data_IF_400225677978
#
_entry.id   IF_400225677978
#
_cell.length_a   1.000
_cell.length_b   1.000
_cell.length_c   1.000
_cell.angle_alpha   90.00
_cell.angle_beta   90.00
_cell.angle_gamma   90.00
#
_symmetry.space_group_name_H-M   'P 1'
#
loop_
_entity.id
_entity.type
_entity.pdbx_description
1 polymer ?
#
# COMPACT_ATOMS: atom_id res chain seq x y z
N UNK A 1 11.05 -9.93 -6.90
CA UNK A 1 11.57 -9.04 -7.88
C UNK A 1 12.97 -8.36 -7.42
N UNK A 2 12.45 -6.90 -6.39
CA UNK A 2 13.26 -5.82 -6.23
C UNK A 2 13.96 -6.59 -5.01
N UNK A 3 13.53 -7.46 -4.50
CA UNK A 3 15.13 -7.93 -3.13
C UNK A 3 15.75 -8.64 -3.52
N UNK A 4 15.71 -9.82 -4.53
CA UNK A 4 16.63 -10.56 -5.25
C UNK A 4 17.31 -9.92 -6.18
N UNK A 5 17.07 -8.39 -7.05
CA UNK A 5 17.44 -7.30 -7.58
C UNK A 5 18.61 -7.13 -6.95
N UNK A 6 18.13 -6.06 -5.20
CA UNK A 6 19.39 -5.95 -4.51
C UNK A 6 20.09 -6.99 -4.27
N UNK A 7 20.54 -8.11 -4.58
CA UNK A 7 21.48 -9.21 -3.98
C UNK A 7 22.43 -9.22 -4.75
N UNK A 8 21.81 -8.61 -6.45
CA UNK A 8 23.41 -8.69 -7.35
C UNK A 8 23.60 -6.83 -7.49
N UNK A 9 23.51 -5.78 -6.02
CA UNK A 9 24.26 -4.75 -6.23
C UNK A 9 26.03 -4.99 -6.60
N UNK A 10 26.21 -5.72 -6.02
CA UNK A 10 27.82 -5.37 -5.96
C UNK A 10 28.61 -6.41 -7.03
N UNK A 11 27.63 -7.38 -7.81
CA UNK A 11 27.96 -8.10 -9.32
C UNK A 11 27.46 -6.42 -9.92
N UNK A 12 26.85 -5.93 -10.13
CA UNK A 12 26.53 -5.05 -11.41
C UNK A 12 27.77 -4.15 -11.37
N UNK A 13 28.39 -3.63 -10.08
CA UNK A 13 29.20 -2.36 -9.96
C UNK A 13 30.55 -3.12 -10.33
N UNK A 14 30.94 -4.33 -9.59
CA UNK A 14 31.68 -4.91 -10.31
C UNK A 14 32.14 -5.33 -11.74
N UNK A 15 31.39 -5.50 -12.39
CA UNK A 15 30.94 -6.04 -14.16
C UNK A 15 31.28 -4.95 -14.61
N UNK A 16 31.01 -3.15 -14.21
CA UNK A 16 31.05 -2.04 -14.47
C UNK A 16 32.30 -1.63 -14.73
N UNK A 17 33.18 -2.29 -14.06
CA UNK A 17 34.94 -1.77 -13.56
C UNK A 17 35.36 -2.81 -14.28
N UNK A 18 35.31 -4.04 -14.11
CA UNK A 18 35.90 -5.19 -14.68
C UNK A 18 35.67 -5.40 -16.67
N UNK A 19 34.75 -4.35 -17.30
CA UNK A 19 34.07 -5.15 -18.57
C UNK A 19 33.79 -3.88 -19.27
N UNK A 20 34.13 -3.44 -19.80
CA UNK A 20 34.27 -1.99 -20.50
C UNK A 20 33.02 -2.05 -21.66
N UNK A 21 32.80 -3.15 -21.94
CA UNK A 21 31.42 -3.64 -23.00
C UNK A 21 30.40 -3.74 -22.20
N UNK A 22 30.56 -3.85 -20.96
CA UNK A 22 29.19 -4.21 -20.46
C UNK A 22 28.16 -2.90 -19.76
N UNK A 23 28.80 -1.72 -20.00
CA UNK A 23 28.36 -0.78 -19.82
C UNK A 23 27.83 0.06 -21.06
N UNK A 24 28.40 -0.25 -22.21
CA UNK A 24 28.17 -0.08 -23.40
C UNK A 24 27.23 -0.70 -24.20
N UNK A 25 27.20 -2.46 -23.93
CA UNK A 25 25.96 -2.96 -24.23
C UNK A 25 24.47 -2.37 -23.59
N UNK A 26 24.29 -2.31 -22.14
CA UNK A 26 23.38 -1.29 -21.22
C UNK A 26 22.66 -0.33 -22.09
N UNK A 27 23.23 0.74 -22.50
CA UNK A 27 23.49 1.88 -22.73
C UNK A 27 22.94 1.83 -24.62
N UNK A 28 23.62 0.79 -25.16
CA UNK A 28 23.03 0.33 -26.15
C UNK A 28 21.29 -0.04 -26.16
N UNK A 29 20.98 -0.71 -25.24
CA UNK A 29 19.30 -0.89 -24.73
C UNK A 29 19.19 0.21 -24.46
N UNK A 30 19.60 1.36 -24.51
CA UNK A 30 18.68 2.67 -24.00
C UNK A 30 18.56 3.07 -22.57
N UNK A 31 19.57 1.64 -21.62
CA UNK A 31 19.51 1.80 -20.29
C UNK A 31 20.84 2.35 -19.67
N UNK A 32 20.86 2.71 -18.43
CA UNK A 32 22.27 3.10 -17.47
C UNK A 32 22.30 1.80 -16.59
N UNK A 33 23.94 1.63 -16.36
CA UNK A 33 24.24 1.17 -15.15
C UNK A 33 23.85 1.01 -14.02
N UNK A 34 23.09 0.49 -12.93
CA UNK A 34 22.48 1.34 -11.29
C UNK A 34 23.68 1.88 -10.80
N UNK A 35 23.41 2.91 -10.66
CA UNK A 35 24.26 3.92 -9.72
C UNK A 35 23.72 3.11 -8.23
N UNK A 36 24.71 4.12 -6.91
CA UNK A 36 24.15 3.87 -5.56
C UNK A 36 22.58 4.38 -5.43
N UNK A 37 22.60 5.47 -5.98
CA UNK A 37 21.81 6.58 -5.29
C UNK A 37 20.16 5.18 -6.09
N UNK A 38 20.25 4.87 -7.67
CA UNK A 38 18.92 3.71 -8.21
C UNK A 38 19.37 2.73 -7.18
N UNK A 39 20.09 1.86 -5.97
CA UNK A 39 20.00 1.25 -5.28
C UNK A 39 19.45 1.14 -3.80
N UNK A 40 19.75 2.95 -3.45
CA UNK A 40 18.93 3.14 -2.17
C UNK A 40 17.26 3.10 -2.68
N UNK A 41 17.17 4.69 -3.82
CA UNK A 41 15.59 4.16 -4.52
C UNK A 41 15.03 3.18 -4.21
N UNK A 42 15.56 2.22 -5.05
CA UNK A 42 15.14 0.45 -5.21
C UNK A 42 14.67 -0.35 -3.61
N UNK A 43 15.87 -0.12 -2.75
CA UNK A 43 15.54 -0.06 -1.25
C UNK A 43 14.60 0.23 -0.58
N UNK A 44 14.06 1.53 -0.73
CA UNK A 44 13.09 2.62 -0.25
C UNK A 44 11.54 1.70 -0.68
N UNK A 45 12.11 1.85 -2.33
CA UNK A 45 10.77 1.31 -3.04
C UNK A 45 10.21 -0.39 -2.55
N UNK A 46 10.89 -1.33 -2.33
CA UNK A 46 10.86 -2.45 -2.36
C UNK A 46 10.08 -2.32 -0.86
N UNK A 47 10.88 -1.56 0.66
CA UNK A 47 10.03 -1.45 1.72
C UNK A 47 9.00 -0.66 1.39
N UNK A 48 8.31 0.06 0.61
CA UNK A 48 7.00 0.66 0.55
C UNK A 48 6.19 -0.46 -0.22
N UNK A 49 6.24 -0.99 -1.21
CA UNK A 49 5.29 -2.18 -1.96
C UNK A 49 5.41 -2.95 -0.87
N UNK A 50 6.54 -3.48 0.05
CA UNK A 50 6.39 -4.73 0.66
C UNK A 50 4.95 -4.66 1.45
N UNK A 51 4.68 -3.92 2.30
CA UNK A 51 3.09 -3.87 2.80
C UNK A 51 2.44 -3.87 1.55
N UNK A 52 1.77 -3.48 0.61
CA UNK A 52 0.50 -3.94 -0.06
C UNK A 52 1.27 -5.28 -0.53
N UNK A 53 2.49 -6.05 -0.93
CA UNK A 53 2.26 -7.87 -1.43
C UNK A 53 1.90 -8.07 -0.19
N UNK A 54 2.17 -7.81 1.49
CA UNK A 54 2.27 -8.84 2.35
C UNK A 54 0.49 -8.54 2.48
N UNK A 55 0.01 -7.66 2.37
CA UNK A 55 -1.54 -7.67 2.86
C UNK A 55 -2.38 -8.23 1.32
N UNK A 56 -1.81 -8.13 0.47
CA UNK A 56 -2.40 -8.94 -1.08
C UNK A 56 -2.36 -10.36 -0.50
N UNK A 57 -1.28 -11.11 -0.29
CA UNK A 57 -1.17 -12.10 -0.25
C UNK A 57 -1.81 -12.59 1.35
N UNK A 58 -1.98 -12.31 2.03
CA UNK A 58 -3.08 -12.27 2.94
C UNK A 58 -4.76 -12.32 2.70
N UNK A 59 -5.22 -11.64 1.68
CA UNK A 59 -6.21 -11.58 1.78
C UNK A 59 -6.59 -12.34 0.22
N UNK A 60 -5.30 -12.70 -0.58
CA UNK A 60 -5.78 -13.80 -1.66
C UNK A 60 -5.51 -15.19 -1.06
N UNK A 61 -5.72 -15.50 0.16
CA UNK A 61 -5.50 -16.66 1.19
C UNK A 61 -7.38 -17.39 0.69
N UNK A 62 -7.13 -18.76 0.12
CA UNK A 62 -7.98 -19.54 -0.36
C UNK A 62 -8.48 -20.72 0.46
N UNK A 63 -7.77 -20.88 1.66
CA UNK A 63 -7.44 -22.03 2.39
C UNK A 63 -7.94 -21.83 3.93
N UNK A 64 -8.74 -20.49 4.21
CA UNK A 64 -9.31 -19.28 4.86
C UNK A 64 -9.87 -18.54 4.64
N UNK A 65 -10.94 -18.51 5.39
CA UNK A 65 -11.30 -17.27 5.52
C UNK A 65 -10.83 -15.85 5.82
N UNK A 66 -10.99 -14.99 4.38
CA UNK A 66 -10.09 -13.42 4.66
C UNK A 66 -10.95 -12.45 4.84
N UNK A 67 -11.86 -12.55 4.57
CA UNK A 67 -12.88 -11.25 4.56
C UNK A 67 -12.87 -10.22 6.23
N UNK A 68 -12.73 -11.30 7.39
CA UNK A 68 -13.12 -10.78 8.70
C UNK A 68 -12.06 -10.03 8.67
N UNK A 69 -10.53 -9.90 8.29
CA UNK A 69 -9.28 -9.12 8.10
C UNK A 69 -9.26 -7.65 7.36
N UNK A 70 -10.22 -7.80 5.85
CA UNK A 70 -10.37 -7.20 5.16
C UNK A 70 -10.04 -5.34 5.26
N UNK A 71 -10.91 -5.15 6.10
CA UNK A 71 -11.04 -4.03 6.91
C UNK A 71 -9.71 -3.23 7.46
N UNK A 72 -9.35 -4.20 8.46
CA UNK A 72 -7.83 -3.41 8.86
C UNK A 72 -6.82 -3.32 7.55
N UNK A 73 -7.25 -4.39 6.44
CA UNK A 73 -5.76 -4.56 5.83
C UNK A 73 -6.07 -2.95 4.86
N UNK A 74 -7.53 -2.47 4.00
CA UNK A 74 -7.80 -1.13 3.55
C UNK A 74 -7.06 -0.37 4.63
N UNK A 75 -7.41 0.12 5.64
CA UNK A 75 -7.51 0.56 7.03
C UNK A 75 -5.71 0.88 6.71
N UNK A 76 -5.02 0.12 6.37
CA UNK A 76 -3.57 0.07 6.64
C UNK A 76 -2.86 0.53 5.81
N UNK A 77 -3.44 0.14 3.97
CA UNK A 77 -3.01 1.02 2.99
C UNK A 77 -3.50 2.40 3.29
N UNK A 78 -4.72 2.51 3.26
CA UNK A 78 -5.34 3.78 3.43
C UNK A 78 -4.05 4.91 4.20
N UNK A 79 -3.85 4.23 5.66
CA UNK A 79 -2.36 5.06 6.81
C UNK A 79 -1.44 4.86 5.71
N UNK A 80 -1.08 3.97 5.02
CA UNK A 80 0.47 3.93 4.20
C UNK A 80 0.45 5.53 3.57
N UNK A 81 -0.65 5.27 2.54
CA UNK A 81 -0.96 6.04 1.53
C UNK A 81 -0.38 7.55 1.95
N UNK A 82 -1.61 7.66 3.05
CA UNK A 82 -1.87 8.90 3.59
C UNK A 82 -0.67 9.32 4.79
N UNK A 83 0.58 8.30 5.33
CA UNK A 83 1.43 8.89 5.59
C UNK A 83 2.95 9.32 5.05
N UNK A 84 2.78 8.79 3.35
CA UNK A 84 3.27 9.30 2.20
C UNK A 84 3.17 10.47 1.73
N UNK A 85 1.89 10.73 1.89
CA UNK A 85 1.32 12.23 1.39
C UNK A 85 1.61 13.24 2.25
N UNK A 86 1.07 13.17 3.74
CA UNK A 86 1.65 14.00 4.75
C UNK A 86 3.14 14.39 4.88
N UNK A 87 3.18 14.86 4.66
CA UNK A 87 4.57 15.47 4.35
C UNK A 87 4.56 17.05 4.04
N UNK A 88 3.58 17.12 3.89
CA UNK A 88 2.73 18.64 4.33
C UNK A 88 2.55 19.10 5.99
N UNK A 89 2.52 18.27 6.93
CA UNK A 89 1.93 18.77 8.36
C UNK A 89 3.03 19.36 9.32
N UNK A 90 4.26 19.69 8.72
CA UNK A 90 5.12 19.70 9.63
C UNK A 90 6.32 20.26 8.98
N UNK A 91 6.25 21.41 7.80
CA UNK A 91 7.17 22.04 7.48
C UNK A 91 8.55 21.65 7.38
N UNK A 92 8.31 19.82 7.02
CA UNK A 92 9.83 19.57 7.07
C UNK A 92 9.34 18.65 5.60
N UNK A 93 10.20 19.00 4.33
CA UNK A 93 10.57 18.28 3.35
C UNK A 93 10.21 16.55 3.45
N UNK A 94 9.11 16.60 2.05
CA UNK A 94 9.27 15.07 2.14
C UNK A 94 10.41 13.71 2.07
N UNK A 95 9.83 12.80 2.87
CA UNK A 95 11.16 12.32 3.50
C UNK A 95 11.62 11.58 2.58
N UNK A 96 10.97 11.29 1.16
CA UNK A 96 11.27 11.02 -0.19
C UNK A 96 10.37 11.13 -1.21
N UNK A 97 10.60 12.30 -2.29
CA UNK A 97 10.12 12.63 -3.00
C UNK A 97 9.56 11.62 -4.43
N UNK A 98 10.67 10.71 -4.60
CA UNK A 98 9.81 9.80 -5.65
C UNK A 98 9.19 9.08 -4.62
N UNK A 99 8.68 8.64 -3.49
CA UNK A 99 7.63 7.76 -2.94
C UNK A 99 6.83 8.74 -2.77
N UNK A 100 6.74 9.98 -2.88
CA UNK A 100 5.57 11.00 -2.42
C UNK A 100 4.79 10.87 -3.54
N UNK A 101 5.27 10.93 -5.44
CA UNK A 101 5.02 10.87 -6.60
C UNK A 101 4.03 9.45 -6.52
N UNK A 102 4.77 8.63 -6.32
CA UNK A 102 4.11 7.32 -6.76
C UNK A 102 2.78 7.08 -5.49
N UNK A 103 2.67 7.32 -4.35
CA UNK A 103 1.64 7.63 -3.35
C UNK A 103 0.59 8.41 -4.40
N UNK A 104 0.93 9.41 -4.78
CA UNK A 104 -0.08 10.69 -5.49
C UNK A 104 -0.69 9.34 -6.25
N UNK A 105 0.23 8.63 -7.52
CA UNK A 105 -0.64 7.90 -8.47
C UNK A 105 -1.18 6.61 -7.77
N UNK A 106 -1.07 6.40 -6.93
CA UNK A 106 -1.38 5.18 -6.20
C UNK A 106 -3.14 5.14 -5.22
N UNK A 107 -2.72 6.47 -5.06
CA UNK A 107 -3.57 7.05 -4.14
C UNK A 107 -5.25 7.44 -4.60
N UNK A 108 -5.59 7.82 -5.43
CA UNK A 108 -6.81 8.00 -6.74
C UNK A 108 -7.16 6.66 -7.16
N UNK A 109 -6.26 5.45 -6.97
CA UNK A 109 -6.42 3.83 -7.62
C UNK A 109 -7.47 3.60 -6.57
N UNK A 110 -6.81 3.42 -5.07
CA UNK A 110 -7.45 3.25 -4.25
C UNK A 110 -8.70 3.88 -4.17
N UNK A 111 -8.74 5.16 -3.53
CA UNK A 111 -10.15 6.11 -3.68
C UNK A 111 -11.11 5.56 -4.63
N UNK A 112 -10.68 5.24 -5.56
CA UNK A 112 -12.02 5.08 -6.72
C UNK A 112 -12.39 3.82 -5.78
N UNK A 113 -12.48 2.58 -5.34
CA UNK A 113 -13.44 2.04 -4.76
C UNK A 113 -13.27 2.31 -3.46
N UNK A 114 -12.33 2.66 -2.46
CA UNK A 114 -12.56 2.11 -1.46
C UNK A 114 -12.76 3.83 -0.75
N UNK A 115 -12.52 5.16 -1.53
CA UNK A 115 -12.81 6.52 -1.10
C UNK A 115 -14.16 7.32 -0.75
N UNK A 116 -15.14 6.64 -0.96
CA UNK A 116 -16.36 6.85 -0.37
C UNK A 116 -17.03 5.73 0.10
N UNK A 117 -17.91 6.07 1.27
CA UNK A 117 -18.56 5.21 1.81
C UNK A 117 -19.56 4.06 0.69
N UNK A 118 -19.91 5.14 0.04
CA UNK A 118 -21.25 4.71 -1.05
C UNK A 118 -20.31 3.89 -1.96
N UNK A 119 -19.23 3.54 -2.32
CA UNK A 119 -18.28 2.67 -3.52
C UNK A 119 -18.48 1.28 -2.47
N UNK A 120 -17.87 1.16 -1.21
CA UNK A 120 -18.10 0.12 -0.36
C UNK A 120 -18.73 -0.73 -0.38
N UNK A 121 -18.16 -2.18 -0.96
CA UNK A 121 -19.15 -3.48 -0.17
C UNK A 121 -19.46 -3.44 1.54
N UNK A 122 -20.88 -3.25 1.39
CA UNK A 122 -21.23 -3.47 2.80
C UNK A 122 -20.96 -4.64 3.58
N UNK A 123 -20.54 -6.13 2.57
CA UNK A 123 -20.10 -7.48 3.30
C UNK A 123 -19.08 -7.56 4.04
N UNK A 124 -18.24 -6.29 3.35
CA UNK A 124 -16.84 -6.37 4.20
C UNK A 124 -16.76 -6.15 6.02
N UNK A 125 -18.24 -4.82 5.85
CA UNK A 125 -17.81 -4.50 7.14
C UNK A 125 -19.15 -5.68 8.09
N UNK A 126 -20.07 -6.40 7.50
CA UNK A 126 -20.27 -7.53 7.72
C UNK A 126 -19.32 -8.23 8.31
N UNK A 127 -18.70 -8.67 7.43
CA UNK A 127 -17.55 -10.10 7.64
C UNK A 127 -16.52 -9.92 8.80
N UNK A 128 -16.48 -8.13 8.84
CA UNK A 128 -15.69 -7.49 9.70
C UNK A 128 -16.24 -7.91 11.87
N UNK A 129 -17.16 -7.30 11.11
CA UNK A 129 -18.56 -7.79 12.76
C UNK A 129 -18.93 -9.03 13.32
N UNK A 130 -18.92 -10.23 12.39
CA UNK A 130 -19.22 -11.30 12.87
C UNK A 130 -18.03 -12.14 12.92
N UNK A 131 -16.94 -11.49 12.66
CA UNK A 131 -15.46 -12.09 13.73
C UNK A 131 -15.78 -11.84 15.40
N UNK A 132 -15.63 -12.99 16.42
CA UNK A 132 -15.79 -12.55 17.83
C UNK A 132 -14.77 -11.89 18.02
N UNK A 133 -13.46 -12.17 17.30
CA UNK A 133 -11.88 -11.30 17.71
C UNK A 133 -12.12 -9.85 17.30
N UNK A 134 -13.02 -9.40 16.64
CA UNK A 134 -13.23 -7.85 16.41
C UNK A 134 -13.85 -7.65 17.39
N UNK A 135 -13.91 -6.03 17.19
CA UNK A 135 -14.91 -5.36 18.35
C UNK A 135 -15.28 -4.35 17.33
N UNK A 136 -17.01 -4.13 17.53
CA UNK A 136 -17.84 -3.60 17.28
C UNK A 136 -17.47 -1.62 17.31
N UNK A 137 -16.67 -1.46 18.18
CA UNK A 137 -16.56 0.16 18.27
C UNK A 137 -14.95 0.66 17.87
N UNK A 138 -14.30 -0.78 17.40
CA UNK A 138 -13.20 -0.31 16.53
C UNK A 138 -13.35 -0.40 14.92
N UNK A 139 -14.28 -0.87 14.53
CA UNK A 139 -14.82 -0.56 13.42
C UNK A 139 -15.68 1.02 13.27
N UNK A 140 -16.19 1.51 13.93
CA UNK A 140 -16.84 2.83 14.19
C UNK A 140 -15.56 3.22 13.85
N UNK A 141 -14.06 3.77 14.83
CA UNK A 141 -12.75 4.23 14.52
C UNK A 141 -12.60 4.34 12.98
N UNK A 142 -12.57 3.17 12.54
CA UNK A 142 -11.63 2.96 11.18
C UNK A 142 -13.01 3.85 10.25
N UNK A 143 -13.59 3.38 10.44
CA UNK A 143 -14.72 4.41 9.37
C UNK A 143 -14.89 6.00 9.53
N UNK A 144 -14.68 6.31 10.87
CA UNK A 144 -14.66 7.50 11.03
C UNK A 144 -12.95 8.23 10.80
N UNK A 145 -11.86 7.63 11.21
CA UNK A 145 -10.49 7.88 10.50
C UNK A 145 -11.01 8.14 9.16
N UNK A 146 -11.53 7.30 8.00
CA UNK A 146 -11.53 7.38 6.80
C UNK A 146 -12.53 8.12 6.03
N UNK A 147 -13.66 7.99 6.71
CA UNK A 147 -14.68 8.71 5.84
C UNK A 147 -15.43 9.69 6.90
N UNK A 148 -15.30 9.86 8.11
CA UNK A 148 -15.40 10.58 9.41
C UNK A 148 -16.68 10.31 9.51
N UNK A 149 -17.83 10.64 10.58
CA UNK A 149 -18.85 10.59 11.76
C UNK A 149 -20.43 10.32 10.49
N UNK A 150 -20.29 11.19 9.53
CA UNK A 150 -21.50 10.49 8.04
C UNK A 150 -21.30 9.01 7.98
N UNK A 151 -20.18 8.70 7.42
CA UNK A 151 -19.76 7.22 7.42
C UNK A 151 -20.10 6.34 7.91
N UNK A 152 -19.94 6.50 10.15
CA UNK A 152 -20.41 5.62 10.64
C UNK A 152 -22.29 5.60 10.55
N UNK A 153 -22.90 6.66 10.16
CA UNK A 153 -24.22 6.54 10.00
C UNK A 153 -24.50 5.53 9.19
N UNK A 154 -24.00 5.80 8.12
CA UNK A 154 -24.66 5.12 6.84
C UNK A 154 -24.09 3.50 7.02
N UNK A 155 -23.10 3.18 7.86
CA UNK A 155 -22.73 1.68 8.66
C UNK A 155 -23.86 1.05 8.85
N UNK A 156 -24.16 2.00 10.28
CA UNK A 156 -25.20 1.82 11.03
C UNK A 156 -26.62 0.92 10.51
N UNK A 157 -26.72 2.31 9.58
CA UNK A 157 -28.08 1.94 8.80
C UNK A 157 -28.29 1.18 8.28
N UNK A 158 -27.42 0.95 7.38
CA UNK A 158 -27.36 -0.57 6.45
C UNK A 158 -26.92 -1.78 7.19
N UNK A 159 -26.25 -1.67 8.29
CA UNK A 159 -26.04 -2.74 9.08
C UNK A 159 -27.16 -3.29 9.94
N UNK A 160 -27.96 -2.88 10.24
CA UNK A 160 -29.29 -2.89 11.13
C UNK A 160 -30.70 -2.97 10.15
N UNK A 161 -30.33 -2.74 9.13
CA UNK A 161 -31.90 -2.94 8.33
C UNK A 161 -31.98 -3.99 7.47
N UNK A 162 -30.88 -5.53 8.28
CA UNK A 162 -31.65 -7.00 7.47
C UNK A 162 -31.38 -7.81 8.68
N UNK A 163 -31.93 -7.63 10.49
CA UNK A 163 -32.04 -7.94 11.29
C UNK A 163 -33.81 -8.08 11.53
N UNK A 164 -34.55 -7.89 10.94
CA UNK A 164 -36.11 -8.35 10.61
C UNK A 164 -36.60 -9.12 10.02
#
# INVERSE_FOLDING_TARGET
MLEVAHEYKDAFARYDLEDVDFGLHIMDQGHSVPTSDDWVNAKKMRHFLKTFYDITLRISGTKYVTSHTLVNELATIHDLLRTQLDCDIHDEAPMDKHLCDIAKAMKPKFEKYYGEIENMNLLVYFSFILDPRNKYEFLDVIVDDHYGREGISVVEKKTTLKVK
#
